data_IF_058675282829
#
_entry.id   IF_058675282829
#
_cell.length_a   1.000
_cell.length_b   1.000
_cell.length_c   1.000
_cell.angle_alpha   90.00
_cell.angle_beta   90.00
_cell.angle_gamma   90.00
#
_symmetry.space_group_name_H-M   'P 1'
#
loop_
_entity.id
_entity.type
_entity.pdbx_description
1 polymer ?
#
# COMPACT_ATOMS: atom_id res chain seq x y z
N UNK A 1 -1.69 -1.39 12.57
CA UNK A 1 -1.50 -2.10 13.89
C UNK A 1 0.01 -2.32 13.73
N UNK A 2 0.57 -2.18 14.91
CA UNK A 2 2.10 -2.07 15.41
C UNK A 2 1.87 -3.72 15.73
N UNK A 3 3.03 -4.56 15.16
CA UNK A 3 3.07 -5.69 15.51
C UNK A 3 4.23 -6.35 16.72
N UNK A 4 4.01 -6.76 17.48
CA UNK A 4 4.82 -7.67 18.82
C UNK A 4 5.21 -8.39 18.60
N UNK A 5 6.40 -9.11 18.67
CA UNK A 5 6.79 -10.24 18.58
C UNK A 5 6.15 -11.11 17.46
N UNK A 6 6.07 -10.76 16.03
CA UNK A 6 5.40 -11.84 14.83
C UNK A 6 6.98 -12.24 14.89
N UNK A 7 7.40 -13.86 15.02
CA UNK A 7 8.81 -13.84 14.76
C UNK A 7 7.59 -15.11 13.58
N UNK A 8 6.95 -14.54 12.79
CA UNK A 8 7.29 -15.55 11.09
C UNK A 8 8.24 -15.98 10.25
N UNK A 9 8.88 -16.77 10.36
CA UNK A 9 9.87 -17.66 8.82
C UNK A 9 10.97 -17.11 8.48
N UNK A 10 11.59 -17.72 8.77
CA UNK A 10 12.78 -17.80 8.12
C UNK A 10 13.67 -16.05 9.00
N UNK A 11 14.29 -16.61 9.80
CA UNK A 11 15.33 -15.31 10.65
C UNK A 11 16.07 -14.49 9.24
N UNK A 12 15.45 -13.59 8.69
CA UNK A 12 16.37 -12.36 8.21
C UNK A 12 16.75 -11.39 9.58
N UNK A 13 17.99 -11.40 9.71
CA UNK A 13 18.29 -10.95 10.29
C UNK A 13 18.96 -9.31 10.13
N UNK A 14 17.77 -8.85 9.96
CA UNK A 14 17.52 -7.12 10.06
C UNK A 14 18.28 -6.26 11.41
N UNK A 15 18.78 -4.87 10.76
CA UNK A 15 19.51 -4.34 12.35
C UNK A 15 18.50 -4.02 13.14
N UNK A 16 18.66 -4.19 14.43
CA UNK A 16 17.82 -4.10 15.93
C UNK A 16 17.57 -2.20 15.47
N UNK A 17 16.16 -1.82 16.07
CA UNK A 17 15.82 -0.81 15.90
C UNK A 17 16.17 0.22 17.18
N UNK A 18 16.48 1.24 16.68
CA UNK A 18 17.37 2.31 17.48
C UNK A 18 16.19 3.23 18.03
N UNK A 19 15.20 3.63 17.19
CA UNK A 19 14.37 4.34 17.60
C UNK A 19 12.96 3.77 17.86
N UNK A 20 12.00 3.31 18.43
CA UNK A 20 11.05 2.55 18.59
C UNK A 20 10.04 3.21 19.19
N UNK A 21 10.14 4.99 19.65
CA UNK A 21 8.65 5.84 19.59
C UNK A 21 7.49 5.79 19.16
N UNK A 22 7.72 5.95 17.81
CA UNK A 22 6.44 5.33 17.38
C UNK A 22 5.60 4.30 17.68
N UNK A 23 6.32 2.91 18.06
CA UNK A 23 5.83 1.98 17.62
C UNK A 23 4.86 1.73 19.33
N UNK A 24 5.68 2.21 20.23
CA UNK A 24 5.68 2.09 21.62
C UNK A 24 4.27 3.24 21.61
N UNK A 25 4.16 4.53 21.37
CA UNK A 25 3.23 4.96 20.68
C UNK A 25 2.09 4.49 20.49
N UNK A 26 1.92 3.97 18.84
CA UNK A 26 0.96 3.03 18.87
C UNK A 26 0.33 1.91 19.70
N UNK A 27 1.43 1.29 20.65
CA UNK A 27 0.72 0.39 21.41
C UNK A 27 0.60 0.84 22.64
N UNK A 28 0.03 2.44 23.00
CA UNK A 28 -0.63 3.20 24.63
C UNK A 28 0.73 2.86 25.27
N UNK A 29 1.83 2.78 24.79
CA UNK A 29 2.75 2.98 25.94
C UNK A 29 3.20 4.43 26.01
N UNK A 30 3.89 4.88 27.09
CA UNK A 30 4.79 6.15 27.59
C UNK A 30 5.71 6.37 26.58
N UNK A 31 5.73 7.75 26.21
CA UNK A 31 7.00 7.53 25.21
C UNK A 31 7.35 9.89 25.95
N UNK A 32 8.55 9.60 25.52
CA UNK A 32 9.34 11.03 25.72
C UNK A 32 8.98 12.26 25.04
N UNK A 33 8.66 11.66 23.75
CA UNK A 33 7.90 12.79 23.23
C UNK A 33 6.62 12.29 21.95
N UNK A 34 5.90 13.41 21.55
CA UNK A 34 4.68 12.57 20.59
C UNK A 34 5.24 12.43 19.07
N UNK A 35 5.89 10.99 18.94
CA UNK A 35 6.52 10.33 17.32
C UNK A 35 5.59 11.02 16.30
N UNK A 36 6.56 11.80 15.37
CA UNK A 36 5.74 12.35 14.47
C UNK A 36 6.06 11.68 12.82
N UNK A 37 5.17 10.97 12.14
CA UNK A 37 4.99 10.16 10.81
C UNK A 37 4.10 11.33 9.39
N UNK A 38 4.47 11.25 8.60
CA UNK A 38 3.99 11.98 7.73
C UNK A 38 3.19 11.24 6.26
N UNK A 39 2.13 11.00 6.10
CA UNK A 39 1.49 10.49 5.27
C UNK A 39 2.29 10.53 3.91
N UNK A 40 2.64 11.73 3.37
CA UNK A 40 3.04 11.73 2.08
C UNK A 40 4.22 12.50 2.21
N UNK A 41 4.95 11.36 2.92
CA UNK A 41 6.77 11.41 2.92
C UNK A 41 7.29 11.38 1.90
N UNK A 42 7.48 10.75 0.98
CA UNK A 42 7.84 10.56 -0.83
C UNK A 42 6.97 11.83 -1.37
N UNK A 43 7.41 12.84 -2.39
CA UNK A 43 6.45 13.04 -3.24
C UNK A 43 7.07 13.98 -3.80
N UNK A 44 6.38 14.86 -5.30
CA UNK A 44 6.76 15.77 -6.18
C UNK A 44 7.72 16.82 -5.73
N UNK A 45 7.30 17.36 -3.87
CA UNK A 45 7.55 18.79 -3.69
C UNK A 45 9.34 18.27 -3.30
N UNK A 46 9.29 17.25 -3.09
CA UNK A 46 11.24 16.60 -2.97
C UNK A 46 11.77 16.74 -4.39
N UNK A 47 12.92 17.70 -5.04
CA UNK A 47 14.01 17.58 -6.02
C UNK A 47 14.42 16.17 -6.32
N UNK A 48 14.96 15.55 -5.13
CA UNK A 48 15.63 14.30 -5.73
C UNK A 48 14.45 13.33 -5.82
N UNK A 49 13.06 13.48 -5.30
CA UNK A 49 12.22 12.07 -5.92
C UNK A 49 12.17 12.67 -7.28
N UNK A 50 11.52 13.63 -7.87
CA UNK A 50 11.71 14.15 -9.43
C UNK A 50 12.55 13.39 -10.21
N UNK A 51 13.86 13.50 -9.82
CA UNK A 51 14.88 13.21 -10.33
C UNK A 51 15.16 11.75 -10.57
N UNK A 52 14.42 11.04 -9.26
CA UNK A 52 14.95 9.88 -9.01
C UNK A 52 13.41 8.71 -10.53
N UNK A 53 12.57 9.33 -10.09
CA UNK A 53 11.36 9.46 -11.12
C UNK A 53 11.44 10.07 -12.12
N UNK A 54 12.76 10.68 -13.32
CA UNK A 54 11.98 11.18 -14.12
C UNK A 54 12.41 10.42 -15.85
N UNK A 55 13.05 8.91 -15.48
CA UNK A 55 13.57 7.75 -16.30
C UNK A 55 12.34 6.72 -16.45
N UNK A 56 11.73 6.63 -15.31
CA UNK A 56 10.42 5.59 -14.96
C UNK A 56 8.77 6.07 -14.73
N UNK A 57 7.95 5.82 -15.38
CA UNK A 57 6.91 5.35 -15.24
C UNK A 57 6.42 5.68 -13.70
N UNK A 58 5.28 5.43 -13.61
CA UNK A 58 4.42 5.80 -12.04
C UNK A 58 5.06 3.89 -11.71
N UNK A 59 4.16 2.96 -12.37
CA UNK A 59 3.97 1.77 -11.86
C UNK A 59 5.32 0.66 -12.13
N UNK A 60 6.31 1.28 -13.11
CA UNK A 60 7.57 1.01 -13.33
C UNK A 60 8.45 0.87 -11.73
N UNK A 61 8.12 2.53 -11.33
CA UNK A 61 8.86 2.51 -10.06
C UNK A 61 8.46 1.90 -9.01
N UNK A 62 7.29 1.59 -9.01
CA UNK A 62 6.83 0.82 -7.88
C UNK A 62 7.40 -0.84 -8.15
N UNK A 63 7.77 -1.31 -9.09
CA UNK A 63 8.26 -2.73 -9.54
C UNK A 63 9.89 -2.76 -9.10
N UNK A 64 10.49 -1.40 -9.00
CA UNK A 64 11.71 -1.47 -9.14
C UNK A 64 12.24 -1.74 -7.02
N UNK A 65 12.55 -2.34 -6.68
CA UNK A 65 12.93 -2.47 -4.96
C UNK A 65 14.06 -1.23 -4.79
N UNK A 66 14.84 -1.39 -5.52
CA UNK A 66 15.88 0.38 -5.40
C UNK A 66 15.01 1.15 -5.52
N UNK A 67 14.29 1.47 -6.53
CA UNK A 67 13.58 2.65 -7.15
C UNK A 67 12.73 3.61 -5.10
N UNK A 68 11.82 2.09 -4.80
CA UNK A 68 11.14 2.16 -3.94
C UNK A 68 12.16 2.64 -2.86
N UNK A 69 13.08 1.93 -2.70
CA UNK A 69 14.09 2.07 -1.16
C UNK A 69 14.52 3.74 -1.65
N UNK A 70 15.13 3.95 -2.38
CA UNK A 70 15.64 5.24 -2.01
C UNK A 70 14.61 6.14 -2.21
N UNK A 71 13.38 6.21 -2.81
CA UNK A 71 12.09 7.10 -2.84
C UNK A 71 11.44 7.04 -1.41
N UNK A 72 11.56 5.56 -0.65
CA UNK A 72 11.07 5.66 1.16
C UNK A 72 12.39 6.69 1.95
N UNK A 73 13.75 6.55 1.36
CA UNK A 73 14.68 6.97 2.88
C UNK A 73 14.98 8.39 2.40
N UNK A 74 14.32 9.38 1.09
CA UNK A 74 14.74 10.29 0.51
C UNK A 74 14.67 11.37 1.91
N UNK A 75 13.06 11.43 2.05
CA UNK A 75 12.23 12.12 3.35
C UNK A 75 12.90 11.92 4.70
N UNK A 76 13.59 11.10 5.24
CA UNK A 76 14.21 11.14 6.39
C UNK A 76 15.77 11.58 6.38
N UNK A 77 16.44 12.00 5.16
CA UNK A 77 17.65 12.32 5.05
C UNK A 77 17.18 14.01 5.43
N UNK A 78 16.26 14.41 5.18
CA UNK A 78 15.62 16.06 5.33
C UNK A 78 14.79 16.02 6.29
N UNK A 79 14.48 15.53 6.73
CA UNK A 79 13.31 15.48 8.50
C UNK A 79 13.44 14.58 9.32
N UNK A 80 13.65 15.18 10.55
CA UNK A 80 13.58 14.17 12.26
C UNK A 80 12.20 13.61 11.96
N UNK A 81 11.79 12.41 11.06
CA UNK A 81 10.73 11.83 11.11
C UNK A 81 11.03 9.94 12.22
N UNK A 82 9.72 9.88 12.52
CA UNK A 82 9.83 8.72 13.87
C UNK A 82 9.70 7.36 13.26
N UNK A 83 9.09 7.45 12.03
CA UNK A 83 8.72 6.27 10.87
C UNK A 83 8.74 6.20 9.56
N UNK A 84 9.13 5.24 8.88
CA UNK A 84 9.39 5.07 7.17
C UNK A 84 8.26 4.73 6.53
N UNK A 85 7.49 5.13 5.68
CA UNK A 85 6.36 4.19 5.37
C UNK A 85 6.99 3.51 3.67
N UNK A 86 6.98 2.07 3.11
CA UNK A 86 7.36 2.18 1.85
C UNK A 86 7.03 2.62 0.79
N UNK A 87 7.38 3.08 -0.16
CA UNK A 87 7.01 3.28 -1.52
C UNK A 87 6.90 2.64 -2.36
N UNK A 88 5.44 2.74 -2.22
CA UNK A 88 4.42 1.68 -3.13
C UNK A 88 2.98 2.76 -3.51
N UNK A 89 1.89 1.79 -4.00
CA UNK A 89 0.80 2.01 -4.33
C UNK A 89 -0.35 1.46 -4.32
N UNK A 90 -1.64 1.55 -3.48
CA UNK A 90 -2.63 0.61 -3.19
C UNK A 90 -3.15 -0.07 -4.74
N UNK A 91 -3.38 0.77 -5.85
CA UNK A 91 -4.04 -0.07 -6.96
C UNK A 91 -2.68 -0.98 -7.16
N UNK A 92 -1.65 -1.24 -7.08
CA UNK A 92 -0.57 -2.69 -6.91
C UNK A 92 -1.34 -4.07 -7.01
N UNK A 93 -2.31 -4.09 -5.92
CA UNK A 93 -3.15 -5.01 -6.03
C UNK A 93 -3.88 -5.25 -6.88
N UNK A 94 -5.31 -3.95 -7.38
CA UNK A 94 -6.00 -4.30 -8.37
C UNK A 94 -5.25 -4.49 -10.28
N UNK A 95 -4.07 -3.93 -10.48
CA UNK A 95 -2.56 -4.72 -11.43
C UNK A 95 -2.56 -6.28 -11.07
N UNK A 96 -2.28 -6.75 -10.05
CA UNK A 96 -2.16 -7.90 -9.52
C UNK A 96 -3.34 -9.04 -9.62
N UNK A 97 -4.51 -8.43 -9.67
CA UNK A 97 -5.80 -9.09 -10.39
C UNK A 97 -5.83 -9.17 -11.50
N UNK A 98 -5.23 -8.30 -12.25
CA UNK A 98 -5.71 -8.54 -13.82
C UNK A 98 -6.06 -7.05 -14.48
N UNK A 99 -6.01 -6.06 -14.19
CA UNK A 99 -6.69 -4.90 -14.39
C UNK A 99 -5.52 -4.06 -14.88
N UNK A 100 -6.19 -3.39 -15.85
CA UNK A 100 -4.83 -2.31 -16.47
C UNK A 100 -5.26 -1.08 -15.84
N UNK A 101 -4.31 -0.58 -14.51
CA UNK A 101 -4.39 1.14 -14.25
C UNK A 101 -3.26 1.49 -14.84
N UNK A 102 -3.52 3.11 -15.39
CA UNK A 102 -2.43 4.15 -15.76
C UNK A 102 -2.64 5.10 -14.74
N UNK A 103 -1.99 5.46 -15.18
CA UNK A 103 -1.07 7.07 -14.23
C UNK A 103 -1.57 8.44 -15.49
N UNK A 104 -2.82 8.95 -15.25
CA UNK A 104 -3.16 10.39 -16.27
C UNK A 104 -2.58 11.62 -15.64
N UNK A 105 -1.93 12.09 -16.34
CA UNK A 105 -1.05 13.35 -15.75
C UNK A 105 -2.76 14.59 -15.15
N UNK A 106 -2.41 15.06 -13.94
CA UNK A 106 -3.71 16.20 -13.78
C UNK A 106 -4.59 15.13 -13.59
N UNK A 107 -5.26 14.00 -13.82
CA UNK A 107 -6.63 12.97 -13.25
C UNK A 107 -6.16 12.20 -12.13
N UNK A 108 -4.63 11.75 -12.14
CA UNK A 108 -4.70 11.03 -11.43
C UNK A 108 -5.08 9.34 -11.94
N UNK A 109 -4.67 8.11 -11.18
CA UNK A 109 -5.39 7.01 -11.69
C UNK A 109 -6.61 6.64 -12.63
N UNK A 110 -6.61 5.56 -13.36
CA UNK A 110 -7.39 5.47 -14.57
C UNK A 110 -7.42 3.89 -15.27
N UNK A 111 -8.68 3.18 -14.56
CA UNK A 111 -8.98 2.08 -15.32
C UNK A 111 -9.15 1.94 -16.46
N UNK A 112 -8.82 1.75 -18.13
CA UNK A 112 -9.50 1.49 -19.20
C UNK A 112 -10.56 0.85 -19.06
N UNK A 113 -10.73 -0.33 -18.32
CA UNK A 113 -11.73 -1.31 -18.40
C UNK A 113 -12.45 -1.47 -17.12
N UNK A 114 -13.32 -0.49 -16.20
CA UNK A 114 -13.38 -0.73 -15.06
C UNK A 114 -14.47 -1.72 -14.66
N UNK A 115 -14.43 -2.06 -13.57
CA UNK A 115 -15.81 -3.42 -13.57
C UNK A 115 -17.09 -2.65 -13.22
N UNK A 116 -18.13 -2.79 -14.33
CA UNK A 116 -19.42 -2.30 -14.67
C UNK A 116 -20.32 -3.53 -14.35
N UNK A 117 -20.09 -4.51 -14.36
CA UNK A 117 -21.36 -5.76 -14.52
C UNK A 117 -20.71 -7.33 -13.52
N UNK A 118 -21.57 -7.63 -12.67
CA UNK A 118 -21.10 -8.95 -12.00
C UNK A 118 -19.92 -9.57 -12.92
N UNK A 119 -20.39 -9.84 -14.15
CA UNK A 119 -19.67 -11.34 -15.21
C UNK A 119 -18.46 -10.48 -15.41
N UNK A 120 -18.05 -9.21 -15.15
CA UNK A 120 -16.41 -8.45 -15.14
C UNK A 120 -16.09 -9.12 -14.12
N UNK A 121 -15.74 -10.10 -12.91
CA UNK A 121 -15.66 -10.20 -12.06
C UNK A 121 -14.79 -11.62 -12.34
N UNK A 122 -15.30 -12.25 -13.48
CA UNK A 122 -14.55 -13.33 -14.14
C UNK A 122 -13.24 -13.09 -15.10
N UNK A 123 -12.80 -11.65 -14.90
CA UNK A 123 -11.59 -11.49 -15.63
C UNK A 123 -10.89 -11.17 -14.62
N UNK A 124 -11.00 -11.38 -13.33
CA UNK A 124 -10.40 -10.80 -12.16
C UNK A 124 -9.69 -12.51 -12.00
N UNK A 125 -7.87 -12.54 -11.83
CA UNK A 125 -7.50 -13.57 -11.74
C UNK A 125 -7.43 -13.61 -10.48
N UNK A 126 -6.90 -15.74 -10.37
CA UNK A 126 -7.35 -15.98 -8.61
C UNK A 126 -6.86 -15.18 -8.06
N UNK A 127 -7.00 -14.99 -6.62
CA UNK A 127 -6.44 -14.34 -5.56
C UNK A 127 -5.09 -14.45 -5.12
N UNK A 128 -4.80 -16.03 -4.93
CA UNK A 128 -3.86 -16.60 -5.10
C UNK A 128 -2.22 -16.43 -6.14
N UNK A 129 -2.83 -16.67 -6.93
CA UNK A 129 -1.80 -16.11 -8.13
C UNK A 129 -1.89 -14.57 -8.21
N UNK A 130 -2.49 -13.63 -7.78
CA UNK A 130 -2.59 -12.69 -7.67
C UNK A 130 -1.53 -11.99 -6.44
N UNK A 131 -1.84 -12.71 -5.34
CA UNK A 131 -0.77 -12.43 -4.01
C UNK A 131 0.83 -12.92 -4.36
N UNK A 132 1.20 -13.77 -5.13
CA UNK A 132 2.15 -14.14 -5.71
C UNK A 132 3.05 -13.43 -6.34
N UNK A 133 2.09 -12.35 -7.38
CA UNK A 133 2.80 -11.58 -8.37
C UNK A 133 3.41 -10.02 -7.55
N UNK A 134 3.19 -9.75 -6.17
CA UNK A 134 3.46 -8.80 -5.06
C UNK A 134 4.96 -8.78 -4.75
N UNK A 135 5.80 -10.06 -5.31
CA UNK A 135 7.00 -10.24 -4.49
C UNK A 135 7.85 -8.95 -4.47
N UNK A 136 7.92 -8.36 -5.45
CA UNK A 136 8.80 -7.16 -5.47
C UNK A 136 8.24 -6.34 -4.79
N UNK A 137 7.03 -6.05 -4.09
CA UNK A 137 7.26 -5.44 -3.02
C UNK A 137 7.71 -5.72 -1.64
N UNK A 138 7.61 -6.95 -1.40
CA UNK A 138 8.45 -7.70 -0.15
C UNK A 138 10.19 -7.19 -0.35
N UNK A 139 10.55 -7.04 -2.15
CA UNK A 139 11.80 -7.55 -1.94
C UNK A 139 11.77 -6.04 -1.75
N UNK A 140 11.16 -4.98 -1.93
CA UNK A 140 11.04 -3.29 -1.82
C UNK A 140 11.43 -3.22 -0.14
N UNK A 141 10.38 -3.94 0.66
CA UNK A 141 10.30 -3.72 2.24
C UNK A 141 11.60 -4.02 2.63
N UNK A 142 12.09 -5.27 2.73
CA UNK A 142 13.70 -6.19 3.20
C UNK A 142 14.80 -5.77 2.73
N UNK A 143 15.09 -4.93 1.42
CA UNK A 143 16.15 -3.98 1.00
C UNK A 143 16.06 -2.35 2.13
N UNK A 144 14.94 -1.80 1.79
CA UNK A 144 14.95 -0.92 2.70
C UNK A 144 14.90 -0.66 4.44
N UNK A 145 14.42 -2.42 4.59
CA UNK A 145 14.56 -2.19 6.23
C UNK A 145 16.04 -2.71 6.33
N UNK A 146 17.08 -3.20 5.69
CA UNK A 146 18.70 -3.39 5.72
C UNK A 146 19.14 -1.79 5.32
N UNK A 147 18.55 -0.64 4.88
CA UNK A 147 19.31 0.47 4.33
C UNK A 147 18.63 1.22 5.92
N UNK A 148 17.45 1.33 6.14
CA UNK A 148 17.19 1.92 7.29
C UNK A 148 17.81 1.76 8.69
N UNK A 149 19.07 0.90 8.83
CA UNK A 149 20.21 0.45 9.67
C UNK A 149 19.22 0.48 11.06
N UNK A 150 18.15 0.32 11.28
CA UNK A 150 17.38 0.06 12.88
C UNK A 150 16.53 1.95 12.82
N UNK A 151 16.96 3.23 12.31
CA UNK A 151 16.95 3.95 12.48
C UNK A 151 15.70 4.55 12.62
N UNK A 152 14.81 3.86 12.47
CA UNK A 152 13.19 3.98 12.49
C UNK A 152 12.25 3.04 11.86
N UNK A 153 11.34 2.82 12.70
CA UNK A 153 10.29 1.88 11.77
C UNK A 153 10.03 2.24 10.35
N UNK A 154 9.76 0.51 10.22
CA UNK A 154 9.60 0.61 8.57
C UNK A 154 7.82 0.35 8.68
N UNK A 155 6.78 0.65 8.25
CA UNK A 155 4.95 0.74 7.76
C UNK A 155 4.88 0.62 6.28
N UNK A 156 4.46 -0.89 6.30
CA UNK A 156 3.95 -1.61 4.93
C UNK A 156 2.77 -1.19 5.37
N UNK A 157 1.65 -1.14 3.86
CA UNK A 157 0.44 -0.55 3.69
C UNK A 157 -0.29 -1.56 2.41
N UNK A 158 -1.78 -1.32 2.62
CA UNK A 158 -2.06 -1.57 2.05
C UNK A 158 -3.43 -0.92 0.91
N UNK A 159 -4.25 -1.05 0.33
CA UNK A 159 -5.80 -0.21 0.24
C UNK A 159 -6.54 -1.29 0.79
N UNK A 160 -7.84 -1.27 1.84
CA UNK A 160 -8.77 -1.12 2.32
C UNK A 160 -9.75 -2.31 1.55
N UNK A 161 -10.57 -3.45 1.43
CA UNK A 161 -11.76 -3.90 0.24
C UNK A 161 -12.33 -2.76 -0.72
N UNK A 162 -12.78 -2.00 0.65
CA UNK A 162 -13.63 -0.96 -0.01
C UNK A 162 -13.05 0.16 -0.94
N UNK A 163 -12.14 0.65 -0.41
CA UNK A 163 -11.04 1.90 -1.05
C UNK A 163 -11.01 0.91 -2.39
N UNK A 164 -10.45 0.00 -2.84
CA UNK A 164 -10.10 -0.78 -4.09
C UNK A 164 -11.31 -1.12 -4.55
N UNK A 165 -12.65 -1.69 -3.88
CA UNK A 165 -13.44 -1.87 -5.04
C UNK A 165 -13.96 -0.50 -6.03
N UNK A 166 -13.72 0.67 -4.51
CA UNK A 166 -14.21 1.97 -5.18
C UNK A 166 -13.76 2.43 -6.86
N UNK A 167 -12.37 2.10 -6.50
CA UNK A 167 -11.25 2.79 -7.70
C UNK A 167 -11.37 1.57 -8.89
N UNK A 168 -12.25 0.08 -8.45
CA UNK A 168 -12.35 -0.60 -9.61
C UNK A 168 -13.50 -0.92 -10.53
N UNK A 169 -14.64 0.10 -9.63
CA UNK A 169 -15.60 -0.01 -10.19
C UNK A 169 -15.67 1.71 -10.63
N UNK A 170 -15.47 2.44 -10.42
CA UNK A 170 -15.81 3.96 -10.73
C UNK A 170 -14.92 4.08 -11.74
N UNK A 171 -13.57 3.19 -11.94
CA UNK A 171 -12.54 3.40 -13.11
C UNK A 171 -11.78 4.69 -13.18
N UNK A 172 -11.61 4.81 -11.56
CA UNK A 172 -10.30 6.28 -11.06
C UNK A 172 -10.97 6.62 -9.83
N UNK A 173 -10.36 8.36 -10.32
CA UNK A 173 -10.89 9.11 -8.58
C UNK A 173 -12.40 9.71 -9.28
N UNK A 174 -13.07 9.56 -8.07
CA UNK A 174 -14.80 9.90 -7.90
C UNK A 174 -15.18 10.69 -6.73
N UNK A 175 -15.80 11.67 -6.54
CA UNK A 175 -16.21 12.40 -5.67
C UNK A 175 -17.56 12.15 -5.02
N UNK A 176 -18.05 11.61 -5.60
CA UNK A 176 -19.96 10.73 -5.74
C UNK A 176 -19.56 9.59 -5.06
N UNK A 177 -18.85 8.75 -5.18
CA UNK A 177 -18.81 7.06 -5.84
C UNK A 177 -20.09 6.72 -5.69
N UNK A 178 -21.05 6.98 -6.86
CA UNK A 178 -22.05 6.66 -7.35
C UNK A 178 -22.05 5.30 -8.16
N UNK A 179 -21.10 5.07 -8.78
CA UNK A 179 -21.05 3.55 -9.50
C UNK A 179 -21.00 2.89 -8.49
N UNK A 180 -20.13 2.75 -7.55
CA UNK A 180 -20.06 1.91 -6.37
C UNK A 180 -20.74 1.64 -5.36
N UNK A 181 -21.47 2.87 -5.44
CA UNK A 181 -22.65 2.42 -4.69
C UNK A 181 -24.24 1.81 -5.16
N UNK A 182 -24.03 2.30 -6.18
CA UNK A 182 -25.58 1.41 -7.15
C UNK A 182 -25.03 -0.17 -7.33
N UNK A 183 -23.63 -0.81 -6.88
CA UNK A 183 -23.32 -1.47 -6.86
C UNK A 183 -23.83 -2.13 -5.02
N UNK A 184 -23.45 -1.50 -4.69
CA UNK A 184 -24.03 -2.05 -3.12
C UNK A 184 -25.69 -2.35 -2.80
N UNK A 185 -25.99 -1.37 -3.82
CA UNK A 185 -27.42 -1.32 -3.64
C UNK A 185 -28.34 -2.58 -4.74
N UNK A 186 -27.66 -2.36 -5.76
CA UNK A 186 -28.19 -3.09 -6.69
C UNK A 186 -27.87 -4.68 -6.91
N UNK A 187 -26.11 -4.51 -6.80
CA UNK A 187 -26.04 -5.51 -6.94
C UNK A 187 -25.20 -6.37 -5.78
N UNK A 188 -25.80 -6.71 -4.58
CA UNK A 188 -25.22 -6.82 -3.09
C UNK A 188 -24.37 -8.13 -3.40
N UNK A 189 -24.75 -9.35 -3.79
CA UNK A 189 -23.92 -10.42 -4.03
C UNK A 189 -23.05 -10.07 -4.51
N UNK A 190 -22.88 -9.36 -6.13
CA UNK A 190 -21.39 -9.17 -6.93
C UNK A 190 -20.37 -8.49 -5.73
N UNK A 191 -21.00 -7.54 -4.85
CA UNK A 191 -19.94 -6.48 -3.96
C UNK A 191 -19.56 -7.16 -3.11
N UNK A 192 -20.24 -8.54 -2.64
CA UNK A 192 -19.48 -9.26 -1.26
C UNK A 192 -18.84 -10.06 -2.26
N UNK A 193 -18.82 -10.45 -2.86
CA UNK A 193 -17.93 -11.35 -3.85
C UNK A 193 -16.65 -10.99 -4.59
N UNK A 194 -16.40 -9.59 -4.94
CA UNK A 194 -15.64 -8.52 -4.84
C UNK A 194 -14.81 -8.03 -4.11
N UNK A 195 -15.69 -7.92 -2.82
CA UNK A 195 -15.19 -7.77 -1.28
C UNK A 195 -14.03 -8.79 -0.60
N UNK A 196 -15.00 -10.15 -0.96
CA UNK A 196 -14.22 -11.54 -0.62
C UNK A 196 -12.73 -11.80 -1.49
N UNK A 197 -13.01 -11.49 -2.93
CA UNK A 197 -11.38 -11.28 -3.35
C UNK A 197 -10.52 -10.44 -3.58
N UNK A 198 -10.75 -9.40 -2.88
CA UNK A 198 -9.81 -8.41 -2.32
C UNK A 198 -9.57 -8.36 -0.92
N UNK A 199 -10.44 -9.45 -0.37
CA UNK A 199 -9.56 -9.67 0.96
C UNK A 199 -9.08 -11.11 1.05
N UNK A 200 -8.79 -11.96 0.22
CA UNK A 200 -8.29 -12.74 -0.24
C UNK A 200 -7.14 -12.87 -0.54
N UNK A 201 -6.99 -11.69 -1.41
CA UNK A 201 -5.40 -11.35 -2.19
C UNK A 201 -4.67 -10.10 -1.00
N UNK A 202 -5.41 -9.39 0.08
CA UNK A 202 -4.41 -8.15 0.76
C UNK A 202 -4.38 -9.47 1.97
N UNK A 203 -4.97 -10.78 2.56
CA UNK A 203 -4.63 -11.23 3.63
C UNK A 203 -2.87 -11.01 3.41
N UNK A 204 -2.80 -12.44 2.39
CA UNK A 204 -1.52 -12.41 2.22
C UNK A 204 -0.46 -11.66 1.94
N UNK A 205 -0.95 -10.81 1.15
CA UNK A 205 -0.28 -9.85 1.38
C UNK A 205 0.66 -9.29 2.28
N UNK A 206 -0.35 -8.69 3.06
CA UNK A 206 0.07 -7.92 4.56
C UNK A 206 0.54 -8.84 5.37
N UNK A 207 0.40 -10.27 5.07
CA UNK A 207 1.09 -11.13 5.96
C UNK A 207 2.67 -11.40 5.04
N UNK A 208 2.90 -11.02 4.21
CA UNK A 208 4.18 -11.14 3.48
C UNK A 208 4.86 -10.07 3.67
N UNK A 209 4.29 -8.54 3.28
CA UNK A 209 4.93 -6.93 3.95
C UNK A 209 5.45 -7.67 5.08
N UNK A 210 4.94 -8.27 6.38
CA UNK A 210 5.65 -8.37 8.15
C UNK A 210 6.59 -9.31 7.94
N UNK A 211 6.62 -10.40 6.82
CA UNK A 211 7.52 -11.75 6.66
C UNK A 211 8.97 -11.00 6.31
N UNK A 212 8.49 -9.85 5.19
CA UNK A 212 9.55 -9.30 4.24
C UNK A 212 10.22 -7.95 5.26
N UNK A 213 9.30 -7.84 7.00
CA UNK A 213 10.20 -6.77 7.64
C UNK A 213 9.93 -5.70 7.97
N UNK A 214 8.10 -5.43 7.19
CA UNK A 214 7.59 -4.13 7.80
C UNK A 214 7.10 -4.39 9.54
N UNK A 215 7.32 -3.42 10.38
CA UNK A 215 7.45 -3.59 11.46
C UNK A 215 5.98 -2.97 12.35
N UNK A 216 4.91 -2.23 10.85
CA UNK A 216 3.76 -1.60 11.36
C UNK A 216 2.89 -1.69 10.26
N UNK A 217 1.69 -2.00 10.45
CA UNK A 217 0.45 -1.59 8.85
C UNK A 217 -0.29 -1.08 8.45
N UNK A 218 -0.26 -0.15 7.75
CA UNK A 218 -1.63 0.71 7.58
C UNK A 218 -2.06 0.44 6.04
N UNK A 219 -3.67 0.27 6.99
CA UNK A 219 -4.48 0.07 6.09
C UNK A 219 -5.84 0.72 5.76
N UNK A 220 -5.08 1.55 4.48
CA UNK A 220 -6.13 2.68 4.10
C UNK A 220 -7.79 2.39 3.52
N UNK A 221 -8.31 3.02 4.64
CA UNK A 221 -9.60 2.73 4.20
C UNK A 221 -10.27 4.73 3.52
N UNK A 222 -9.65 5.12 2.63
CA UNK A 222 -9.82 6.54 2.25
C UNK A 222 -11.33 6.77 1.83
N UNK A 223 -12.09 5.63 1.69
CA UNK A 223 -13.77 5.81 1.08
C UNK A 223 -15.05 5.84 1.69
N UNK A 224 -14.63 5.13 3.22
CA UNK A 224 -15.40 4.66 4.56
C UNK A 224 -16.38 5.92 4.65
N UNK A 225 -15.68 7.12 4.37
CA UNK A 225 -17.04 8.25 4.52
C UNK A 225 -18.47 8.71 3.43
N UNK A 226 -17.94 7.59 2.41
CA UNK A 226 -19.08 7.69 1.17
C UNK A 226 -20.04 6.78 2.15
N UNK A 227 -19.67 5.49 2.50
CA UNK A 227 -20.54 5.00 3.23
C UNK A 227 -21.55 4.92 4.45
N UNK A 228 -23.03 5.24 4.21
CA UNK A 228 -23.81 5.92 4.76
C UNK A 228 -25.26 5.05 5.17
#
# INVERSE_FOLDING_TARGET
AALRNVSFFGLQNFPELKNDTFLRAAWGEETDYTPVWCMRQAGRYLPEFRETRAAQDFFSTCRSPEACCELTLQPLRRFPLDAAIIFSDILVVPQALGMEVTMVPGKGPSFPEPLREERDLERLRDPAAAASELGYVFQAITLTRQRLAGRVPLIGFAGAPWTLMTYMVEGGSSSTMAQAKRWLYQRPQASHKLLGILTDVLVPYLIGQVAAGAQALQLFESHAGHLG
#
